data_IF_564842909146
#
_entry.id   IF_564842909146
#
_cell.length_a   1.000
_cell.length_b   1.000
_cell.length_c   1.000
_cell.angle_alpha   90.00
_cell.angle_beta   90.00
_cell.angle_gamma   90.00
#
_symmetry.space_group_name_H-M   'P 1'
#
loop_
_entity.id
_entity.type
_entity.pdbx_description
1 polymer ?
#
# COMPACT_ATOMS: atom_id res chain seq x y z
N UNK A 1 -3.76 -22.82 -26.74
CA UNK A 1 -3.76 -21.79 -25.67
C UNK A 1 -3.18 -20.43 -25.90
N UNK A 2 -4.45 -19.68 -25.70
CA UNK A 2 -5.02 -18.62 -25.81
C UNK A 2 -4.31 -17.80 -24.39
N UNK A 3 -3.03 -17.37 -24.50
CA UNK A 3 -2.81 -16.47 -23.49
C UNK A 3 -3.71 -15.04 -23.45
N UNK A 4 -4.32 -14.70 -22.59
CA UNK A 4 -5.25 -13.63 -22.84
C UNK A 4 -3.82 -12.48 -22.05
N UNK A 5 -3.19 -11.68 -22.85
CA UNK A 5 -2.87 -10.83 -22.45
C UNK A 5 -3.52 -9.61 -22.19
N UNK A 6 -3.83 -10.02 -20.27
CA UNK A 6 -4.32 -8.56 -19.70
C UNK A 6 -3.51 -7.26 -20.31
N UNK A 7 -4.19 -6.28 -21.19
CA UNK A 7 -4.27 -5.53 -21.86
C UNK A 7 -3.91 -4.05 -20.65
N UNK A 8 -3.12 -3.58 -20.75
CA UNK A 8 -2.38 -2.36 -20.39
C UNK A 8 -3.56 -1.25 -19.72
N UNK A 9 -4.44 -1.54 -19.88
CA UNK A 9 -5.72 -0.76 -19.49
C UNK A 9 -6.66 -1.14 -18.63
N UNK A 10 -6.32 -2.33 -17.84
CA UNK A 10 -7.64 -3.20 -17.21
C UNK A 10 -7.36 -3.00 -16.06
N UNK A 11 -6.19 -2.56 -15.32
CA UNK A 11 -5.81 -2.84 -13.90
C UNK A 11 -6.67 -1.84 -12.61
N UNK A 12 -6.64 -0.78 -13.41
CA UNK A 12 -7.38 0.20 -12.52
C UNK A 12 -8.67 0.46 -12.75
N UNK A 13 -9.15 0.18 -14.25
CA UNK A 13 -10.61 0.64 -14.39
C UNK A 13 -11.53 -0.46 -14.19
N UNK A 14 -11.19 -1.53 -14.00
CA UNK A 14 -11.92 -2.47 -12.81
C UNK A 14 -11.94 -1.94 -11.18
N UNK A 15 -10.99 -1.15 -10.77
CA UNK A 15 -11.44 -0.60 -9.75
C UNK A 15 -12.23 0.44 -9.64
N UNK A 16 -11.94 1.15 -10.60
CA UNK A 16 -13.06 2.41 -10.91
C UNK A 16 -14.59 2.12 -10.83
N UNK A 17 -15.01 1.41 -10.93
CA UNK A 17 -16.15 0.55 -11.48
C UNK A 17 -16.72 -0.13 -9.91
N UNK A 18 -16.10 -0.30 -8.47
CA UNK A 18 -16.68 -0.46 -7.50
C UNK A 18 -17.49 -0.26 -7.13
N UNK A 19 -18.87 -0.68 -6.73
CA UNK A 19 -20.14 -0.85 -6.40
C UNK A 19 -19.95 -0.08 -4.99
N UNK A 20 -20.42 1.15 -4.51
CA UNK A 20 -20.51 1.56 -3.00
C UNK A 20 -21.69 1.15 -2.43
N UNK A 21 -21.25 0.35 -1.35
CA UNK A 21 -21.46 -0.28 -0.40
C UNK A 21 -22.97 0.74 0.48
N UNK A 22 -24.29 0.48 0.56
CA UNK A 22 -25.06 0.92 1.18
C UNK A 22 -24.34 1.24 2.95
N UNK A 23 -24.73 2.62 3.82
CA UNK A 23 -24.03 2.28 5.59
C UNK A 23 -24.89 1.30 6.11
N UNK A 24 -25.60 1.07 6.14
CA UNK A 24 -26.27 -0.53 6.71
C UNK A 24 -25.38 -1.86 6.42
N UNK A 25 -25.41 -1.87 5.38
CA UNK A 25 -24.73 -2.91 5.02
C UNK A 25 -23.04 -3.10 5.33
N UNK A 26 -22.84 -2.23 5.11
CA UNK A 26 -21.05 -2.10 5.89
C UNK A 26 -21.10 -2.10 6.93
N UNK A 27 -21.82 -1.64 8.07
CA UNK A 27 -21.95 -1.51 9.63
C UNK A 27 -22.48 -3.27 9.95
N UNK A 28 -23.12 -3.60 9.00
CA UNK A 28 -23.32 -5.53 9.57
C UNK A 28 -21.72 -6.44 9.06
N UNK A 29 -21.71 -5.68 7.94
CA UNK A 29 -20.15 -6.37 7.31
C UNK A 29 -18.82 -6.19 8.60
N UNK A 30 -18.63 -4.43 8.15
CA UNK A 30 -17.53 -4.62 9.37
C UNK A 30 -17.62 -5.24 10.99
N UNK A 31 -18.74 -4.86 11.95
CA UNK A 31 -18.81 -6.24 12.78
C UNK A 31 -17.77 -7.40 12.83
N UNK A 32 -18.81 -8.37 11.66
CA UNK A 32 -18.06 -9.38 11.52
C UNK A 32 -16.40 -9.28 11.20
N UNK A 33 -16.25 -8.63 10.34
CA UNK A 33 -14.80 -8.54 9.60
C UNK A 33 -13.69 -8.23 10.82
N UNK A 34 -14.46 -7.72 11.76
CA UNK A 34 -13.80 -6.85 12.66
C UNK A 34 -13.41 -8.27 13.82
N UNK A 35 -14.13 -9.11 14.02
CA UNK A 35 -14.04 -10.65 15.03
C UNK A 35 -13.17 -11.28 14.06
N UNK A 36 -13.49 -11.72 12.93
CA UNK A 36 -12.32 -12.39 11.99
C UNK A 36 -11.29 -12.31 11.96
N UNK A 37 -10.85 -10.67 11.65
CA UNK A 37 -9.54 -10.35 11.64
C UNK A 37 -8.80 -10.45 13.22
N UNK A 38 -9.74 -10.39 14.46
CA UNK A 38 -8.95 -11.07 15.75
C UNK A 38 -8.94 -12.03 15.85
N UNK A 39 -9.84 -12.89 15.39
CA UNK A 39 -9.24 -14.11 15.63
C UNK A 39 -8.44 -15.06 14.51
N UNK A 40 -7.88 -14.69 13.42
CA UNK A 40 -6.82 -14.31 12.58
C UNK A 40 -5.81 -13.87 13.30
N UNK A 41 -5.72 -12.73 13.85
CA UNK A 41 -4.34 -12.40 14.91
C UNK A 41 -4.04 -13.40 15.99
N UNK A 42 -5.17 -14.11 16.37
CA UNK A 42 -5.06 -14.74 17.70
C UNK A 42 -4.29 -15.95 17.02
N UNK A 43 -4.76 -16.75 16.12
CA UNK A 43 -4.45 -17.87 15.31
C UNK A 43 -2.88 -17.74 14.73
N UNK A 44 -2.49 -16.66 14.21
CA UNK A 44 -1.38 -16.17 13.48
C UNK A 44 -0.27 -16.33 15.16
N UNK A 45 -0.80 -16.13 16.24
CA UNK A 45 0.22 -15.64 17.45
C UNK A 45 0.58 -17.53 17.75
N UNK A 46 -0.09 -18.27 17.27
CA UNK A 46 0.35 -20.17 17.26
C UNK A 46 1.28 -20.23 16.64
N UNK A 47 1.50 -19.97 15.42
CA UNK A 47 1.93 -20.10 13.89
C UNK A 47 3.47 -19.73 14.35
N UNK A 48 4.40 -20.40 13.73
CA UNK A 48 5.91 -19.75 13.04
C UNK A 48 5.35 -18.63 11.80
N UNK A 49 4.88 -18.07 11.27
CA UNK A 49 4.13 -17.16 10.11
C UNK A 49 4.64 -15.81 10.85
N UNK A 50 4.61 -15.78 10.21
CA UNK A 50 4.35 -13.36 10.48
C UNK A 50 3.96 -12.95 9.32
N UNK A 51 3.19 -11.79 9.31
CA UNK A 51 2.30 -10.68 8.18
C UNK A 51 2.86 -9.74 8.17
N UNK A 52 3.19 -8.90 7.04
CA UNK A 52 3.29 -8.21 6.55
C UNK A 52 2.37 -7.48 5.83
N UNK A 53 1.58 -6.16 6.16
CA UNK A 53 0.22 -5.02 5.36
C UNK A 53 1.45 -5.06 4.83
N UNK A 54 1.38 -4.20 3.40
CA UNK A 54 1.73 -3.41 2.67
C UNK A 54 0.56 -1.82 2.19
N UNK A 55 0.29 -0.88 2.84
CA UNK A 55 -1.08 0.47 1.79
C UNK A 55 -0.20 0.67 1.35
N UNK A 56 -0.44 1.05 0.36
CA UNK A 56 -0.04 2.08 -0.70
C UNK A 56 -1.05 2.61 -1.67
N UNK A 57 -0.90 3.46 -2.56
CA UNK A 57 -2.05 4.13 -3.56
C UNK A 57 -1.93 5.62 -3.47
N UNK A 58 -2.89 5.84 -4.43
CA UNK A 58 -2.87 7.28 -4.75
C UNK A 58 -3.39 8.57 -3.37
N UNK A 59 -2.78 9.24 -3.28
CA UNK A 59 -2.89 10.98 -2.75
C UNK A 59 -4.25 11.14 -2.07
N UNK A 60 -4.86 11.08 -0.98
CA UNK A 60 -6.18 11.15 -0.55
C UNK A 60 -7.21 9.83 -0.56
N UNK A 61 -6.22 8.93 -1.06
CA UNK A 61 -7.47 7.87 -0.95
C UNK A 61 -7.71 7.07 0.33
N UNK A 62 -7.51 7.56 1.38
CA UNK A 62 -7.90 7.24 2.57
C UNK A 62 -6.92 6.37 3.58
N UNK A 63 -5.43 6.22 2.78
CA UNK A 63 -4.68 5.10 3.32
C UNK A 63 -4.63 5.80 4.80
N UNK A 64 -4.68 6.06 5.22
CA UNK A 64 -4.40 6.33 6.75
C UNK A 64 -5.51 6.34 7.82
N UNK A 65 -6.41 6.59 7.08
CA UNK A 65 -8.00 5.98 7.59
C UNK A 65 -8.20 4.54 7.94
N UNK A 66 -7.51 3.42 6.48
CA UNK A 66 -7.95 2.50 7.05
C UNK A 66 -6.41 1.61 7.63
N UNK A 67 -5.54 2.65 7.70
CA UNK A 67 -4.48 2.01 8.55
C UNK A 67 -5.00 2.38 10.24
N UNK A 68 -5.70 3.67 10.28
CA UNK A 68 -6.18 3.76 12.05
C UNK A 68 -7.15 2.66 12.03
N UNK A 69 -7.90 2.42 11.46
CA UNK A 69 -8.75 1.08 11.76
C UNK A 69 -8.06 0.27 11.99
N UNK A 70 -7.06 -0.51 11.42
CA UNK A 70 -6.48 -1.69 11.54
C UNK A 70 -5.89 -1.43 13.14
N UNK A 71 -5.02 -0.52 13.13
CA UNK A 71 -4.71 -0.18 15.20
C UNK A 71 -5.56 0.07 15.61
N UNK A 72 -6.76 0.55 15.53
CA UNK A 72 -7.75 0.23 16.47
C UNK A 72 -8.55 -1.24 16.93
N UNK A 73 -8.44 -1.66 15.60
CA UNK A 73 -9.02 -3.42 16.19
C UNK A 73 -8.17 -4.21 16.19
N UNK A 74 -6.85 -4.11 15.84
CA UNK A 74 -6.17 -5.41 15.87
C UNK A 74 -5.74 -5.44 17.55
N UNK A 75 -4.55 -6.08 18.14
CA UNK A 75 -4.52 -6.41 19.58
C UNK A 75 -2.90 -5.28 19.37
N UNK A 76 -2.79 -4.42 20.01
CA UNK A 76 -1.63 -3.96 19.95
C UNK A 76 -0.17 -4.29 19.95
N UNK A 77 -0.06 -5.33 21.10
CA UNK A 77 1.00 -5.95 21.27
C UNK A 77 1.32 -7.22 20.60
N UNK A 78 0.74 -7.55 19.21
CA UNK A 78 1.14 -8.34 18.08
C UNK A 78 1.04 -7.42 17.02
N UNK A 79 1.25 -6.14 17.14
CA UNK A 79 0.94 -5.02 16.11
C UNK A 79 2.29 -4.00 16.12
N UNK A 80 2.70 -4.39 14.69
CA UNK A 80 3.59 -2.68 14.92
C UNK A 80 3.41 -1.96 13.34
N UNK A 81 3.49 -0.42 13.46
CA UNK A 81 2.93 0.00 12.68
C UNK A 81 3.97 0.82 11.83
N UNK A 82 5.00 0.60 10.43
CA UNK A 82 6.04 1.79 10.34
C UNK A 82 5.12 2.51 8.84
N UNK A 83 5.98 3.50 9.35
CA UNK A 83 5.65 4.56 8.06
C UNK A 83 7.24 5.08 7.28
N UNK A 84 7.15 4.78 6.09
CA UNK A 84 8.32 5.38 5.07
C UNK A 84 8.26 6.42 4.27
N UNK A 85 7.53 7.68 5.30
CA UNK A 85 7.79 8.85 4.42
C UNK A 85 9.05 9.80 3.66
N UNK A 86 9.93 9.42 4.55
CA UNK A 86 11.41 9.58 4.44
C UNK A 86 12.20 9.02 4.43
N UNK A 87 13.63 8.51 3.96
CA UNK A 87 14.74 8.04 4.72
C UNK A 87 15.10 8.80 5.37
N UNK A 88 15.15 7.91 6.77
CA UNK A 88 16.00 8.65 8.17
C UNK A 88 17.75 8.77 7.50
N UNK A 89 18.21 9.96 7.99
CA UNK A 89 19.83 10.31 7.77
C UNK A 89 20.59 8.73 7.84
N UNK A 90 20.10 7.85 8.76
CA UNK A 90 20.98 6.73 8.79
C UNK A 90 20.81 5.34 7.55
N UNK A 91 19.39 5.34 7.35
CA UNK A 91 19.10 5.06 6.37
C UNK A 91 19.67 5.24 5.17
N UNK A 92 20.01 6.25 4.87
CA UNK A 92 20.84 6.87 3.58
C UNK A 92 22.59 6.17 3.19
N UNK A 93 23.32 5.67 4.78
CA UNK A 93 24.36 5.25 4.64
C UNK A 93 24.18 3.65 4.37
N UNK A 94 22.82 3.05 4.30
CA UNK A 94 23.02 1.40 3.91
C UNK A 94 22.22 1.09 2.77
N UNK A 95 22.15 -0.11 2.40
CA UNK A 95 21.42 -0.28 1.52
C UNK A 95 19.85 -0.16 1.62
N UNK A 96 18.92 0.08 -0.15
CA UNK A 96 17.69 0.83 0.12
C UNK A 96 16.53 -0.57 1.08
N UNK A 97 17.02 -1.65 0.80
CA UNK A 97 16.42 -2.62 1.55
C UNK A 97 16.44 -2.80 3.05
N UNK A 98 17.35 -2.32 3.51
CA UNK A 98 18.11 -2.11 4.88
C UNK A 98 16.81 -2.00 6.10
N UNK A 99 15.93 -0.71 5.43
CA UNK A 99 15.02 -0.45 6.50
C UNK A 99 13.46 -1.31 6.68
N UNK A 100 13.66 -2.02 5.66
CA UNK A 100 12.32 -3.01 5.42
C UNK A 100 12.63 -4.41 6.56
N UNK A 101 13.91 -4.50 5.97
CA UNK A 101 14.49 -5.97 7.33
C UNK A 101 14.09 -5.71 8.65
N UNK A 102 14.72 -4.11 8.95
CA UNK A 102 14.65 -3.81 10.64
C UNK A 102 13.21 -3.65 10.71
N UNK A 103 11.90 -3.43 9.73
CA UNK A 103 10.70 -3.58 10.13
C UNK A 103 10.02 -4.56 10.10
N UNK A 104 10.71 -5.88 10.20
CA UNK A 104 9.88 -6.88 9.95
C UNK A 104 9.69 -7.71 11.00
N UNK A 105 7.97 -7.90 11.08
CA UNK A 105 7.63 -8.40 12.23
C UNK A 105 8.23 -9.90 12.63
N UNK A 106 8.59 -9.96 13.92
CA UNK A 106 9.00 -11.24 14.70
C UNK A 106 7.27 -12.52 14.65
N UNK A 107 7.67 -13.75 14.58
CA UNK A 107 6.69 -15.31 14.02
C UNK A 107 5.79 -14.24 15.17
N UNK A 108 4.44 -14.58 15.00
CA UNK A 108 2.90 -14.52 15.25
C UNK A 108 2.63 -12.93 15.10
N UNK A 109 3.54 -12.08 14.33
CA UNK A 109 2.97 -10.45 14.52
C UNK A 109 2.77 -10.01 13.15
N UNK A 110 1.85 -8.87 13.44
CA UNK A 110 2.12 -8.26 12.36
C UNK A 110 2.49 -7.06 11.90
N UNK A 111 3.07 -6.58 10.99
CA UNK A 111 3.67 -4.96 10.77
C UNK A 111 2.54 -4.45 9.53
N UNK A 112 2.44 -2.81 9.87
CA UNK A 112 2.00 -2.73 8.76
C UNK A 112 2.86 -1.72 8.16
N UNK A 113 3.16 -1.66 7.20
CA UNK A 113 3.85 -0.65 6.17
C UNK A 113 2.88 0.22 5.67
N UNK A 114 3.68 1.30 5.88
CA UNK A 114 2.71 2.59 4.74
C UNK A 114 4.01 2.78 3.96
N UNK A 115 3.54 3.03 2.70
CA UNK A 115 4.36 3.18 1.29
C UNK A 115 5.55 2.66 1.46
N UNK A 116 6.75 3.53 1.26
CA UNK A 116 8.13 2.93 1.19
C UNK A 116 7.92 2.28 -0.51
N UNK A 117 8.10 0.57 0.30
CA UNK A 117 8.74 -0.16 -1.32
C UNK A 117 8.21 -0.01 -2.09
N UNK A 118 6.99 0.83 -2.35
CA UNK A 118 6.36 0.80 -3.73
C UNK A 118 5.74 2.36 -4.19
N UNK A 119 5.96 2.91 -2.89
CA UNK A 119 5.97 4.53 -3.22
C UNK A 119 7.13 5.39 -3.51
N UNK A 120 8.56 4.79 -2.92
CA UNK A 120 9.95 5.67 -3.71
C UNK A 120 9.94 5.30 -5.24
N UNK A 121 9.78 4.08 -5.72
CA UNK A 121 9.75 3.71 -6.93
C UNK A 121 9.24 4.98 -8.31
N UNK A 122 8.04 4.61 -7.54
CA UNK A 122 6.78 5.91 -8.06
C UNK A 122 6.92 7.41 -7.86
N UNK A 123 7.57 7.56 -6.94
CA UNK A 123 7.73 9.15 -6.52
C UNK A 123 9.49 9.20 -7.71
N UNK A 124 10.18 8.26 -7.50
CA UNK A 124 11.55 9.09 -8.54
C UNK A 124 11.28 8.64 -10.08
N UNK A 125 10.37 7.63 -10.34
CA UNK A 125 9.78 7.56 -11.96
C UNK A 125 9.46 8.80 -12.22
N UNK A 126 8.11 9.51 -11.18
CA UNK A 126 8.17 10.50 -11.94
C UNK A 126 9.00 11.47 -12.35
N UNK A 127 9.90 12.03 -11.25
CA UNK A 127 10.51 13.34 -10.52
C UNK A 127 11.45 12.95 -11.23
N UNK A 128 12.41 12.15 -11.19
CA UNK A 128 13.68 11.92 -12.49
C UNK A 128 13.32 11.36 -13.72
N UNK A 129 11.76 11.30 -13.89
CA UNK A 129 11.98 11.25 -15.32
C UNK A 129 12.41 9.95 -15.80
N UNK A 130 12.38 8.51 -14.90
CA UNK A 130 12.86 7.16 -15.34
C UNK A 130 11.57 6.70 -16.47
N UNK A 131 12.14 5.16 -17.02
CA UNK A 131 11.59 5.07 -18.07
C UNK A 131 10.98 3.23 -17.41
N UNK A 132 10.18 3.43 -18.34
CA UNK A 132 9.85 1.39 -17.59
C UNK A 132 10.72 0.80 -17.60
N UNK A 133 12.02 0.65 -18.30
CA UNK A 133 12.99 -0.23 -17.82
C UNK A 133 13.68 -0.14 -16.86
N UNK A 134 13.45 0.98 -15.91
CA UNK A 134 14.48 1.04 -14.67
C UNK A 134 13.26 0.69 -14.21
N UNK A 135 12.10 1.07 -13.84
CA UNK A 135 11.04 0.00 -13.28
C UNK A 135 10.78 -1.23 -13.05
N UNK A 136 11.02 -1.75 -14.52
CA UNK A 136 11.41 -3.00 -14.74
C UNK A 136 12.87 -3.77 -13.59
N UNK A 137 13.60 -2.97 -13.72
CA UNK A 137 14.80 -3.51 -12.56
C UNK A 137 14.67 -3.29 -11.22
N UNK A 138 14.10 -2.23 -10.66
CA UNK A 138 13.68 -2.14 -9.47
C UNK A 138 12.71 -3.19 -8.99
N UNK A 139 11.67 -3.76 -9.43
CA UNK A 139 10.72 -4.55 -9.90
C UNK A 139 11.42 -5.79 -9.22
N UNK A 140 12.55 -6.23 -10.10
CA UNK A 140 13.74 -7.52 -9.79
C UNK A 140 13.68 -6.96 -8.14
N UNK A 141 14.67 -6.17 -7.53
CA UNK A 141 15.12 -6.33 -6.44
C UNK A 141 13.70 -6.47 -5.32
N UNK A 142 12.73 -5.46 -5.94
CA UNK A 142 11.34 -6.02 -5.00
C UNK A 142 10.96 -6.95 -4.84
N UNK A 143 10.30 -8.14 -5.94
CA UNK A 143 10.29 -9.65 -5.97
C UNK A 143 11.65 -10.52 -5.50
N UNK A 144 12.40 -9.91 -5.40
CA UNK A 144 13.78 -10.58 -4.63
C UNK A 144 13.63 -10.54 -3.26
N UNK A 145 13.50 -9.34 -2.78
CA UNK A 145 13.18 -9.47 -1.04
C UNK A 145 11.57 -10.16 -0.86
N UNK A 146 10.63 -9.56 -1.32
CA UNK A 146 9.31 -10.40 -1.32
C UNK A 146 9.61 -12.18 -1.34
N UNK A 147 10.07 -12.69 -1.84
CA UNK A 147 10.24 -13.94 -2.29
C UNK A 147 11.13 -14.65 -1.16
N UNK A 148 12.09 -13.63 -0.73
CA UNK A 148 13.17 -14.71 0.26
C UNK A 148 12.53 -14.03 1.64
N UNK A 149 11.38 -13.44 2.26
CA UNK A 149 11.04 -12.98 3.28
C UNK A 149 9.63 -14.32 2.92
N UNK A 150 8.89 -14.11 1.98
CA UNK A 150 8.12 -15.32 2.34
C UNK A 150 8.26 -16.47 2.43
N UNK A 151 9.97 -17.23 1.78
CA UNK A 151 10.35 -17.99 1.74
C UNK A 151 10.50 -18.71 3.48
N UNK A 152 11.06 -17.26 3.95
CA UNK A 152 11.14 -17.18 5.43
C UNK A 152 9.98 -17.80 6.28
N UNK A 153 9.15 -17.42 5.96
CA UNK A 153 7.72 -17.96 6.24
C UNK A 153 6.37 -16.25 6.40
N UNK A 154 7.01 -15.60 5.92
CA UNK A 154 6.38 -13.99 6.11
C UNK A 154 5.55 -14.18 5.11
N UNK A 155 3.50 -13.60 5.31
CA UNK A 155 2.95 -13.73 4.52
C UNK A 155 2.92 -12.64 4.03
N UNK A 156 2.92 -11.92 2.47
CA UNK A 156 2.57 -10.64 2.74
C UNK A 156 1.42 -9.80 2.00
N UNK A 157 0.39 -9.12 2.63
CA UNK A 157 -0.68 -8.59 1.95
C UNK A 157 -0.64 -6.75 1.29
N UNK A 158 -0.70 -6.99 0.12
CA UNK A 158 0.06 -5.78 -0.08
C UNK A 158 -1.72 -5.47 -0.83
N UNK A 159 -1.99 -3.56 -0.67
CA UNK A 159 -3.32 -3.14 -0.88
C UNK A 159 -2.49 -2.22 -1.46
N UNK A 160 -3.51 -1.45 -2.78
CA UNK A 160 -3.20 -0.31 -3.33
C UNK A 160 -4.81 0.17 -3.37
N UNK A 161 -4.67 1.82 -2.67
CA UNK A 161 -5.78 2.31 -2.53
C UNK A 161 -6.01 3.42 -3.73
N UNK A 162 -6.81 2.77 -4.97
CA UNK A 162 -7.03 3.72 -6.04
C UNK A 162 -8.44 4.92 -6.04
N UNK A 163 -8.00 5.89 -7.01
CA UNK A 163 -9.14 6.95 -7.08
C UNK A 163 -8.72 7.34 -8.32
N UNK A 164 -10.19 8.04 -9.05
CA UNK A 164 -9.99 8.29 -10.23
C UNK A 164 -9.30 9.93 -10.02
N UNK A 165 -8.41 10.40 -11.08
CA UNK A 165 -8.29 11.77 -10.81
C UNK A 165 -9.13 12.81 -10.42
N UNK A 166 -10.96 12.51 -11.41
CA UNK A 166 -11.81 13.56 -10.48
C UNK A 166 -12.09 13.56 -9.26
N UNK A 167 -11.72 11.88 -8.20
CA UNK A 167 -12.18 11.81 -6.76
C UNK A 167 -11.21 12.35 -6.14
N UNK A 168 -10.16 12.23 -6.48
CA UNK A 168 -9.20 12.23 -6.02
C UNK A 168 -8.81 14.30 -5.77
N UNK A 169 -9.59 15.01 -6.59
CA UNK A 169 -9.46 16.11 -6.99
C UNK A 169 -10.43 16.73 -5.31
N UNK A 170 -11.64 15.74 -5.83
CA UNK A 170 -12.60 15.90 -4.97
C UNK A 170 -12.45 16.37 -2.90
N UNK A 171 -11.96 14.82 -3.22
CA UNK A 171 -10.98 14.56 -1.56
C UNK A 171 -10.31 15.44 -1.12
N UNK A 172 -9.01 15.73 -1.89
CA UNK A 172 -8.39 16.62 -1.63
C UNK A 172 -8.87 17.94 -1.33
N UNK A 173 -9.75 18.37 -1.79
CA UNK A 173 -10.73 19.66 -1.67
C UNK A 173 -11.02 19.63 -0.92
N UNK A 174 -11.88 18.47 -0.43
CA UNK A 174 -13.08 18.24 0.77
C UNK A 174 -12.31 18.49 2.17
N UNK A 175 -10.55 18.15 2.01
CA UNK A 175 -9.99 18.02 3.06
C UNK A 175 -9.62 19.07 3.36
N UNK A 176 -8.95 19.53 2.31
CA UNK A 176 -8.71 21.35 2.65
C UNK A 176 -9.41 22.38 3.01
N UNK A 177 -11.14 22.02 2.61
CA UNK A 177 -11.82 23.05 3.24
C UNK A 177 -12.50 22.54 4.83
N UNK A 178 -12.12 21.61 4.95
CA UNK A 178 -12.28 21.08 6.76
C UNK A 178 -11.18 21.46 7.85
N UNK A 179 -11.41 22.28 8.40
CA UNK A 179 -10.43 23.01 9.29
C UNK A 179 -10.12 22.15 10.38
N UNK A 180 -10.85 20.74 10.74
CA UNK A 180 -10.33 19.29 11.49
C UNK A 180 -9.21 18.61 10.77
N UNK A 181 -9.50 18.75 9.36
CA UNK A 181 -8.81 17.76 8.66
C UNK A 181 -7.89 18.22 7.44
N UNK A 182 -7.39 19.61 7.40
CA UNK A 182 -6.89 19.85 6.44
C UNK A 182 -5.43 19.94 6.25
N UNK A 183 -4.88 19.32 7.96
CA UNK A 183 -3.40 19.30 7.74
C UNK A 183 -3.47 17.58 6.88
N UNK A 184 -4.13 17.26 6.39
CA UNK A 184 -4.42 16.24 5.47
C UNK A 184 -4.10 16.02 4.13
N UNK A 185 -4.42 17.48 3.88
CA UNK A 185 -4.09 17.93 2.26
C UNK A 185 -2.83 18.56 2.14
N UNK A 186 -1.38 17.78 2.33
CA UNK A 186 -0.67 18.89 2.08
C UNK A 186 -0.34 19.63 0.67
N UNK A 187 0.49 20.36 0.79
CA UNK A 187 1.11 20.95 -0.78
C UNK A 187 1.17 20.07 -1.65
N UNK A 188 2.34 19.11 -1.18
CA UNK A 188 2.75 18.23 -1.97
C UNK A 188 1.57 17.05 -2.59
N UNK A 189 0.65 17.01 -2.32
CA UNK A 189 -0.48 15.88 -2.80
C UNK A 189 -1.47 17.10 -4.20
N UNK A 190 -1.46 18.34 -4.27
CA UNK A 190 -1.18 19.00 -4.86
C UNK A 190 -0.92 18.76 -6.04
N UNK A 191 0.62 19.03 -5.78
CA UNK A 191 1.31 18.87 -6.80
C UNK A 191 1.29 17.16 -7.80
N UNK A 192 0.90 16.38 -6.62
CA UNK A 192 0.92 15.10 -7.41
C UNK A 192 -0.12 15.22 -7.71
N UNK A 193 -1.68 15.30 -7.33
CA UNK A 193 -2.27 15.47 -8.55
C UNK A 193 -2.16 16.31 -9.85
N UNK A 194 -1.45 17.26 -10.03
CA UNK A 194 -1.42 17.68 -11.36
C UNK A 194 -0.11 16.83 -11.93
N UNK A 195 0.55 16.25 -11.64
CA UNK A 195 1.23 14.86 -12.11
C UNK A 195 0.10 13.55 -12.27
N UNK A 196 -1.06 13.45 -11.84
CA UNK A 196 -2.28 12.39 -11.56
C UNK A 196 -1.55 11.00 -12.84
N UNK A 197 -1.86 11.51 -13.70
CA UNK A 197 -1.17 10.42 -14.92
C UNK A 197 -0.07 10.12 -15.06
N UNK A 198 1.14 10.31 -14.46
CA UNK A 198 2.11 10.50 -14.77
C UNK A 198 2.35 9.06 -13.31
N UNK A 199 2.23 9.72 -12.27
CA UNK A 199 1.88 8.49 -11.10
C UNK A 199 0.77 7.39 -11.11
N UNK A 200 -0.01 7.68 -12.25
CA UNK A 200 -0.61 6.88 -12.50
C UNK A 200 0.29 5.34 -13.05
N UNK A 201 0.36 6.19 -14.10
CA UNK A 201 1.10 5.38 -15.30
C UNK A 201 2.23 3.97 -14.27
N UNK A 202 3.26 5.13 -13.62
CA UNK A 202 4.32 4.42 -12.68
C UNK A 202 3.77 3.23 -11.83
N UNK A 203 2.45 3.51 -11.27
CA UNK A 203 1.92 2.83 -10.23
C UNK A 203 1.54 1.51 -10.92
N UNK A 204 1.13 1.38 -12.06
CA UNK A 204 0.09 0.54 -12.72
C UNK A 204 1.49 -0.33 -13.45
N UNK A 205 2.64 0.01 -13.68
CA UNK A 205 3.53 -0.54 -14.52
C UNK A 205 4.11 -1.63 -13.26
N UNK A 206 4.68 -0.77 -11.94
CA UNK A 206 5.26 -1.05 -10.57
C UNK A 206 4.23 -2.56 -10.09
N UNK A 207 2.97 -2.11 -9.98
CA UNK A 207 1.91 -3.15 -9.32
C UNK A 207 1.93 -4.37 -11.08
N UNK A 208 2.08 -3.82 -12.45
CA UNK A 208 2.13 -5.00 -12.82
C UNK A 208 3.77 -5.87 -12.95
N UNK A 209 4.64 -5.34 -12.69
CA UNK A 209 5.72 -5.95 -12.69
C UNK A 209 5.61 -6.57 -11.12
N UNK A 210 5.59 -6.66 -10.45
CA UNK A 210 5.45 -7.07 -8.86
C UNK A 210 4.19 -7.67 -8.39
N UNK A 211 3.19 -7.82 -9.27
CA UNK A 211 2.21 -8.91 -9.25
C UNK A 211 2.77 -10.28 -9.77
N UNK A 212 3.29 -10.82 -8.41
CA UNK A 212 3.83 -12.23 -8.21
C UNK A 212 2.57 -13.13 -7.99
N UNK A 213 2.32 -14.51 -8.70
CA UNK A 213 1.14 -15.30 -8.05
C UNK A 213 1.19 -16.40 -7.01
N UNK A 214 2.65 -15.87 -6.49
CA UNK A 214 2.97 -17.16 -5.20
C UNK A 214 2.53 -16.56 -3.67
N UNK A 215 1.80 -15.98 -3.73
CA UNK A 215 0.94 -15.43 -2.90
C UNK A 215 -0.33 -16.05 -2.53
#
# INVERSE_FOLDING_TARGET
>A
MKCEMVTQEDVFHSMESAEKIGRKAYDELITNLRADLLMAQRALNETSQSVVITIGGVDGAGKGEVIQILNEWLDPRGLDTHSFWDMAANATDRPYQWRYWQSLPSRGRIAIWFGGMYTDPIDKYVHEKRGTEWVSEISKDIRFFENMVLKDGTIQVKIWMHLTKGAQHRRLKDLYENPQEHWRAMSDDWKHHDLYEQFSEAAEQLILFTRSREA
#
